data_IF_375552133128
#
_entry.id   IF_375552133128
#
_cell.length_a   1.000
_cell.length_b   1.000
_cell.length_c   1.000
_cell.angle_alpha   90.00
_cell.angle_beta   90.00
_cell.angle_gamma   90.00
#
_symmetry.space_group_name_H-M   'P 1'
#
loop_
_entity.id
_entity.type
_entity.pdbx_description
1 polymer ?
#
# COMPACT_ATOMS: atom_id res chain seq x y z
N UNK A 1 15.29 -18.32 10.84
CA UNK A 1 16.09 -17.83 9.84
C UNK A 1 16.29 -18.64 9.17
N UNK A 2 16.54 -19.11 7.79
CA UNK A 2 16.68 -20.11 6.77
C UNK A 2 17.83 -20.24 6.57
N UNK A 3 18.78 -19.71 7.27
CA UNK A 3 20.30 -19.70 7.64
C UNK A 3 20.87 -20.95 8.45
N UNK A 4 20.43 -20.82 9.58
CA UNK A 4 20.20 -21.90 10.45
C UNK A 4 18.96 -22.80 10.96
N UNK A 5 17.73 -22.28 10.28
CA UNK A 5 16.68 -23.10 10.61
C UNK A 5 16.42 -22.72 12.28
N UNK A 6 16.87 -22.09 12.84
CA UNK A 6 16.40 -20.94 14.03
C UNK A 6 14.67 -20.74 14.34
N UNK A 7 13.64 -21.01 14.79
CA UNK A 7 12.33 -20.21 14.86
C UNK A 7 12.92 -18.92 14.98
N UNK A 8 12.33 -17.82 14.89
CA UNK A 8 12.25 -16.04 14.67
C UNK A 8 11.52 -15.90 15.94
N UNK A 9 10.07 -16.33 15.41
CA UNK A 9 8.71 -15.79 16.06
C UNK A 9 7.73 -16.92 15.34
N UNK A 10 6.59 -16.34 15.72
CA UNK A 10 5.66 -17.20 15.88
C UNK A 10 4.39 -16.38 15.58
N UNK A 11 3.27 -16.26 14.17
CA UNK A 11 2.25 -15.31 13.96
C UNK A 11 1.31 -16.41 13.56
N UNK A 12 0.03 -15.51 14.17
CA UNK A 12 -1.03 -16.27 14.04
C UNK A 12 -1.51 -16.36 12.67
N UNK A 13 -2.10 -17.38 12.63
CA UNK A 13 -2.82 -18.32 11.48
C UNK A 13 -4.56 -17.46 11.33
N UNK A 14 -5.11 -16.97 10.84
CA UNK A 14 -6.46 -16.27 11.19
C UNK A 14 -7.58 -17.39 10.58
N UNK A 15 -8.35 -17.35 11.44
CA UNK A 15 -9.63 -18.47 11.28
C UNK A 15 -10.58 -17.31 10.18
N UNK A 16 -11.51 -18.42 9.67
CA UNK A 16 -12.32 -18.05 8.63
C UNK A 16 -13.45 -16.40 9.07
N UNK A 17 -13.45 -16.77 10.03
CA UNK A 17 -14.37 -15.76 10.90
C UNK A 17 -13.55 -14.27 11.18
N UNK A 18 -12.28 -14.45 11.49
CA UNK A 18 -11.40 -13.50 11.60
C UNK A 18 -11.31 -12.17 10.47
N UNK A 19 -10.85 -13.14 9.64
CA UNK A 19 -11.00 -12.75 8.31
C UNK A 19 -12.51 -11.86 7.68
N UNK A 20 -13.36 -12.58 7.80
CA UNK A 20 -14.76 -12.35 7.53
C UNK A 20 -14.81 -10.32 8.66
N UNK A 21 -14.79 -10.57 9.54
CA UNK A 21 -14.58 -9.47 10.62
C UNK A 21 -13.96 -8.27 10.02
N UNK A 22 -12.40 -8.80 9.65
CA UNK A 22 -11.33 -7.97 8.84
C UNK A 22 -12.25 -7.19 7.41
N UNK A 23 -12.59 -7.99 6.56
CA UNK A 23 -13.69 -7.30 5.34
C UNK A 23 -14.83 -6.27 6.01
N UNK A 24 -15.42 -6.82 6.88
CA UNK A 24 -16.61 -5.68 7.32
C UNK A 24 -16.26 -4.96 7.61
N UNK A 25 -14.54 -5.05 8.37
CA UNK A 25 -14.34 -3.31 9.04
C UNK A 25 -13.50 -2.60 7.66
N UNK A 26 -12.95 -3.30 6.91
CA UNK A 26 -12.35 -2.19 5.57
C UNK A 26 -14.00 -1.74 4.83
N UNK A 27 -15.13 -2.82 5.22
CA UNK A 27 -16.48 -2.20 4.24
C UNK A 27 -16.94 -0.85 5.04
N UNK A 28 -16.73 -0.78 6.39
CA UNK A 28 -17.77 0.29 6.89
C UNK A 28 -16.36 1.35 6.92
N UNK A 29 -15.30 1.08 6.78
CA UNK A 29 -13.92 2.18 6.46
C UNK A 29 -13.86 3.18 5.14
N UNK A 30 -14.30 1.96 4.44
CA UNK A 30 -14.21 2.80 3.10
C UNK A 30 -14.89 4.08 2.44
N UNK A 31 -16.21 3.70 2.71
CA UNK A 31 -16.85 5.08 1.91
C UNK A 31 -16.22 6.06 2.87
N UNK A 32 -16.07 6.11 4.21
CA UNK A 32 -15.26 6.99 4.42
C UNK A 32 -14.06 7.55 4.32
N UNK A 33 -13.06 6.34 4.10
CA UNK A 33 -11.80 7.20 3.52
C UNK A 33 -11.76 7.56 2.26
N UNK A 34 -12.96 6.96 1.44
CA UNK A 34 -13.21 7.29 -0.17
C UNK A 34 -13.46 8.98 -0.03
N UNK A 35 -14.30 9.79 0.49
CA UNK A 35 -14.60 10.40 0.48
C UNK A 35 -13.82 11.30 1.39
N UNK A 36 -12.58 11.14 2.00
CA UNK A 36 -11.63 11.92 2.60
C UNK A 36 -10.63 12.52 1.37
N UNK A 37 -10.57 14.10 1.32
CA UNK A 37 -9.78 14.46 0.13
C UNK A 37 -8.44 14.02 -0.19
N UNK A 38 -8.13 13.88 -1.32
CA UNK A 38 -6.61 13.51 -2.14
C UNK A 38 -5.09 13.28 -0.91
N UNK A 39 -5.47 15.01 -0.73
CA UNK A 39 -4.53 15.63 0.05
C UNK A 39 -3.90 15.29 1.17
N UNK A 40 -4.94 14.59 2.12
CA UNK A 40 -5.13 14.39 2.80
C UNK A 40 -4.96 13.01 3.26
N UNK A 41 -5.10 11.92 2.33
CA UNK A 41 -4.51 10.78 2.16
C UNK A 41 -3.31 10.14 2.12
N UNK A 42 -3.04 11.30 0.76
CA UNK A 42 -1.50 11.17 0.59
C UNK A 42 -0.36 11.55 1.86
N UNK A 43 -1.05 12.90 2.89
CA UNK A 43 -0.78 13.00 3.97
C UNK A 43 -0.27 11.60 5.04
N UNK A 44 -1.03 10.63 4.96
CA UNK A 44 -1.27 9.86 5.28
C UNK A 44 0.55 8.72 4.99
N UNK A 45 0.61 8.80 4.06
CA UNK A 45 1.65 8.40 3.11
C UNK A 45 3.22 9.04 3.39
N UNK A 46 2.70 9.87 3.26
CA UNK A 46 3.79 10.77 3.66
C UNK A 46 4.49 10.62 5.11
N UNK A 47 3.55 10.50 6.26
CA UNK A 47 3.70 10.12 7.77
C UNK A 47 4.36 8.80 7.66
N UNK A 48 3.90 7.37 6.85
CA UNK A 48 4.12 6.45 6.68
C UNK A 48 5.53 6.88 6.61
N UNK A 49 6.35 6.81 5.48
CA UNK A 49 7.57 7.15 4.64
C UNK A 49 8.35 7.58 5.96
N UNK A 50 7.78 8.76 6.91
CA UNK A 50 8.87 9.34 7.49
C UNK A 50 9.33 8.47 9.20
N UNK A 51 8.04 7.34 9.23
CA UNK A 51 8.21 6.30 10.15
C UNK A 51 9.34 5.21 9.69
N UNK A 52 8.86 4.96 8.43
CA UNK A 52 9.86 3.27 8.17
C UNK A 52 11.28 3.83 7.82
N UNK A 53 11.46 5.48 7.64
CA UNK A 53 12.68 6.15 7.24
C UNK A 53 13.52 5.82 8.82
N UNK A 54 12.92 5.92 9.98
CA UNK A 54 13.09 6.07 11.22
C UNK A 54 13.45 4.59 11.75
N UNK A 55 13.19 3.77 10.97
CA UNK A 55 13.16 2.52 11.52
C UNK A 55 13.78 1.19 10.57
N UNK A 56 14.47 1.90 9.30
CA UNK A 56 14.97 1.64 8.09
C UNK A 56 15.50 0.41 8.46
N UNK A 57 16.81 0.28 9.25
CA UNK A 57 17.50 -0.36 9.54
C UNK A 57 17.22 -1.56 9.98
N UNK A 58 16.66 -1.05 11.31
CA UNK A 58 15.71 -2.14 12.14
C UNK A 58 14.79 -3.51 11.20
N UNK A 59 13.85 -3.26 10.40
CA UNK A 59 12.93 -3.10 9.38
C UNK A 59 14.21 -3.99 8.28
N UNK A 60 14.82 -3.86 7.82
CA UNK A 60 15.57 -4.33 7.15
C UNK A 60 16.82 -5.67 7.61
N UNK A 61 17.14 -5.44 8.86
CA UNK A 61 17.49 -6.26 9.75
C UNK A 61 16.36 -7.69 10.05
N UNK A 62 14.86 -7.38 10.28
CA UNK A 62 14.37 -8.59 10.16
C UNK A 62 13.78 -9.34 8.73
N UNK A 63 13.75 -8.44 8.26
CA UNK A 63 13.37 -8.93 6.61
C UNK A 63 14.39 -9.92 6.27
N UNK A 64 15.85 -9.27 6.04
CA UNK A 64 17.04 -10.36 6.47
C UNK A 64 17.09 -11.71 7.05
N UNK A 65 16.44 -11.50 8.02
CA UNK A 65 16.73 -12.51 9.44
C UNK A 65 15.33 -14.13 8.58
N UNK A 66 14.26 -12.95 8.33
CA UNK A 66 13.01 -13.64 8.33
C UNK A 66 13.30 -14.65 6.92
N UNK A 67 13.77 -13.41 5.37
CA UNK A 67 13.77 -14.41 4.27
C UNK A 67 15.01 -14.94 3.26
N UNK A 68 16.15 -14.77 4.76
CA UNK A 68 17.59 -14.82 3.90
C UNK A 68 18.00 -14.27 2.84
N UNK A 69 17.67 -12.83 3.00
CA UNK A 69 18.51 -11.86 2.16
C UNK A 69 19.81 -11.40 2.92
N UNK A 70 20.74 -10.91 2.10
CA UNK A 70 21.80 -9.75 2.89
C UNK A 70 21.29 -8.73 3.31
N UNK A 71 21.59 -8.25 4.06
CA UNK A 71 21.06 -6.81 4.81
C UNK A 71 20.91 -5.65 3.37
N UNK A 72 21.90 -5.67 2.34
CA UNK A 72 21.86 -4.81 1.17
C UNK A 72 20.35 -5.00 0.78
N UNK A 73 20.45 -6.39 0.10
CA UNK A 73 18.53 -6.33 -0.38
C UNK A 73 17.58 -6.64 -0.09
N UNK A 74 17.86 -6.74 1.65
CA UNK A 74 16.88 -6.18 2.34
C UNK A 74 16.15 -4.76 2.31
N UNK A 75 17.34 -4.21 2.36
CA UNK A 75 17.31 -2.62 2.00
C UNK A 75 16.54 -2.37 0.83
N UNK A 76 17.47 -2.68 -0.48
CA UNK A 76 16.72 -3.04 -1.42
C UNK A 76 15.66 -3.27 -1.62
N UNK A 77 14.74 -4.28 -1.30
CA UNK A 77 13.55 -4.78 -0.87
C UNK A 77 12.52 -3.41 -0.65
N UNK A 78 13.07 -3.34 0.36
CA UNK A 78 12.71 -1.95 1.20
C UNK A 78 12.13 -0.67 0.87
N UNK A 79 13.15 -0.10 -0.11
CA UNK A 79 13.21 1.19 -0.91
C UNK A 79 12.70 0.86 -2.01
N UNK A 80 12.92 0.24 -3.04
CA UNK A 80 11.46 -0.51 -3.87
C UNK A 80 10.25 -0.51 -3.93
N UNK A 81 10.07 -0.52 -2.66
CA UNK A 81 8.83 -0.81 -2.02
C UNK A 81 8.08 0.97 -1.45
N UNK A 82 8.93 1.76 -1.40
CA UNK A 82 9.11 3.32 -0.79
C UNK A 82 8.82 3.64 -1.83
N UNK A 83 9.15 3.59 -3.22
CA UNK A 83 9.31 4.25 -4.18
C UNK A 83 7.79 4.42 -4.84
N UNK A 84 7.38 2.95 -5.08
CA UNK A 84 6.14 2.98 -5.31
C UNK A 84 4.49 3.73 -4.46
N UNK A 85 4.97 3.92 -2.64
CA UNK A 85 5.00 5.19 -2.29
C UNK A 85 4.80 6.62 -2.70
N UNK A 86 6.11 6.82 -2.62
CA UNK A 86 6.62 8.35 -3.58
C UNK A 86 5.64 9.08 -4.37
N UNK A 87 5.42 7.49 -5.66
CA UNK A 87 4.47 7.92 -6.93
C UNK A 87 3.49 8.16 -6.10
N UNK A 88 2.77 7.60 -5.59
CA UNK A 88 1.73 7.57 -5.22
C UNK A 88 1.05 8.51 -4.36
N UNK A 89 1.71 9.87 -3.67
CA UNK A 89 1.67 10.75 -3.12
C UNK A 89 1.75 12.04 -4.26
N UNK A 90 1.74 11.62 -5.59
CA UNK A 90 1.31 12.40 -6.63
C UNK A 90 -0.40 11.95 -7.02
N UNK A 91 -1.06 11.08 -6.19
CA UNK A 91 -2.68 10.97 -6.59
C UNK A 91 -3.54 11.96 -6.55
N UNK A 92 -3.33 13.16 -5.83
CA UNK A 92 -4.14 14.09 -6.06
C UNK A 92 -4.34 14.82 -7.58
N UNK A 93 -2.61 14.29 -8.66
CA UNK A 93 -2.54 14.86 -9.66
C UNK A 93 -3.16 13.70 -10.96
N UNK A 94 -2.88 12.44 -10.18
CA UNK A 94 -2.78 11.07 -11.03
C UNK A 94 -4.74 10.88 -11.36
N UNK A 95 -5.28 11.39 -9.97
CA UNK A 95 -7.05 11.47 -10.35
C UNK A 95 -7.51 12.49 -10.90
N UNK A 96 -7.09 13.19 -11.59
CA UNK A 96 -7.86 14.26 -12.76
C UNK A 96 -8.44 13.22 -13.50
N UNK A 97 -9.74 13.85 -14.06
CA UNK A 97 -10.48 13.41 -14.98
C UNK A 97 -10.10 13.94 -16.53
N UNK A 98 -10.71 14.00 -17.53
CA UNK A 98 -10.67 14.76 -18.11
C UNK A 98 -11.74 15.19 -19.02
N UNK A 99 -11.96 16.95 -19.51
CA UNK A 99 -12.72 17.26 -19.46
C UNK A 99 -12.75 17.41 -21.52
N UNK A 100 -13.97 17.47 -21.75
CA UNK A 100 -13.93 17.83 -23.09
C UNK A 100 -15.37 18.78 -23.51
N UNK A 101 -15.01 19.86 -23.81
CA UNK A 101 -16.05 21.27 -24.02
C UNK A 101 -16.21 20.48 -25.58
N UNK A 102 -17.82 21.16 -25.53
CA UNK A 102 -18.59 21.02 -27.10
C UNK A 102 -18.49 19.39 -27.57
N UNK A 103 -18.34 18.64 -26.50
CA UNK A 103 -18.48 17.07 -27.42
C UNK A 103 -19.67 16.65 -28.33
N UNK A 104 -20.52 18.10 -28.36
CA UNK A 104 -22.21 18.13 -29.19
C UNK A 104 -22.71 19.63 -28.66
N UNK A 105 -23.15 19.94 -29.58
CA UNK A 105 -24.25 21.21 -29.19
C UNK A 105 -24.67 21.48 -27.87
N UNK A 106 -24.13 21.81 -27.31
CA UNK A 106 -24.35 22.35 -25.99
C UNK A 106 -24.72 20.59 -24.70
N UNK A 107 -23.47 19.88 -25.19
CA UNK A 107 -22.70 18.54 -24.51
C UNK A 107 -21.45 18.74 -24.23
N UNK A 108 -20.84 19.00 -22.71
CA UNK A 108 -19.68 18.63 -22.37
C UNK A 108 -19.89 17.35 -22.02
N UNK A 109 -18.53 16.66 -22.15
CA UNK A 109 -18.13 15.52 -21.28
C UNK A 109 -17.11 15.58 -20.48
N UNK A 110 -16.48 14.58 -19.07
CA UNK A 110 -16.22 14.63 -18.60
C UNK A 110 -15.93 13.12 -17.95
N UNK A 111 -14.71 12.89 -17.55
CA UNK A 111 -14.62 11.33 -16.52
C UNK A 111 -13.96 11.50 -15.19
N UNK A 112 -14.35 10.60 -14.21
CA UNK A 112 -13.67 10.75 -12.52
C UNK A 112 -13.34 9.55 -12.71
N UNK A 113 -11.86 9.68 -12.20
CA UNK A 113 -11.45 8.23 -11.42
C UNK A 113 -12.08 8.12 -9.68
N UNK A 114 -12.66 7.05 -9.62
CA UNK A 114 -13.08 6.79 -8.18
C UNK A 114 -12.30 5.25 -7.59
N UNK A 115 -12.25 5.18 -6.45
CA UNK A 115 -11.65 3.77 -5.90
C UNK A 115 -13.05 3.09 -6.05
N UNK A 116 -12.13 1.45 -6.33
CA UNK A 116 -12.31 0.55 -6.59
C UNK A 116 -13.69 -0.26 -5.46
N UNK A 117 -13.65 0.81 -3.78
CA UNK A 117 -13.95 -0.25 -2.90
C UNK A 117 -12.70 -1.10 -1.96
N UNK A 118 -13.59 -2.42 -1.21
CA UNK A 118 -12.34 -2.74 -0.86
C UNK A 118 -11.52 -4.04 -1.69
N UNK A 119 -10.38 -4.09 -1.14
CA UNK A 119 -9.43 -4.73 -2.23
C UNK A 119 -8.74 -5.71 -1.72
N UNK A 120 -8.56 -6.81 -1.74
CA UNK A 120 -7.73 -7.68 -0.73
C UNK A 120 -5.89 -7.73 -1.47
N UNK A 121 -4.99 -7.79 -1.12
CA UNK A 121 -3.31 -8.06 -1.17
C UNK A 121 -3.20 -9.31 -1.25
N UNK A 122 -2.35 -10.14 -1.71
CA UNK A 122 -1.83 -11.67 -1.49
C UNK A 122 -0.86 -11.38 -2.24
N UNK A 123 0.33 -11.88 -1.69
CA UNK A 123 1.80 -11.37 -1.66
C UNK A 123 2.74 -12.52 -1.71
N UNK A 124 3.43 -12.72 -2.51
CA UNK A 124 4.45 -13.87 -2.56
C UNK A 124 5.87 -13.43 -1.23
N UNK A 125 6.26 -14.69 -1.51
CA UNK A 125 7.40 -14.28 0.33
C UNK A 125 8.74 -14.10 -0.41
N UNK A 126 9.02 -13.60 -1.54
CA UNK A 126 10.85 -13.53 -1.65
C UNK A 126 10.85 -12.10 -2.03
N UNK A 127 9.61 -10.97 -1.34
CA UNK A 127 9.75 -9.43 -1.70
C UNK A 127 8.95 -9.08 -0.59
N UNK A 128 8.92 -9.39 0.50
CA UNK A 128 7.75 -9.17 1.36
C UNK A 128 7.99 -7.50 2.20
N UNK A 129 8.41 -6.97 1.71
CA UNK A 129 8.44 -5.57 1.99
C UNK A 129 7.92 -4.64 0.44
N UNK A 130 8.47 -5.20 -0.63
CA UNK A 130 8.34 -4.29 -1.77
C UNK A 130 6.86 -4.60 -2.50
N UNK A 131 6.86 -5.88 -2.86
CA UNK A 131 5.07 -6.20 -3.40
C UNK A 131 3.79 -5.90 -2.56
N UNK A 132 4.03 -5.77 -0.97
CA UNK A 132 2.70 -5.72 -0.75
C UNK A 132 2.17 -4.11 -0.54
N UNK A 133 3.90 -3.07 -0.56
CA UNK A 133 3.97 -1.82 -0.57
C UNK A 133 3.26 -1.38 -2.13
N UNK A 134 3.67 -2.32 -3.08
CA UNK A 134 3.23 -2.11 -4.44
C UNK A 134 1.39 -1.79 -4.70
N UNK A 135 0.92 -2.84 -3.46
CA UNK A 135 -0.35 -3.56 -3.33
C UNK A 135 -0.69 -1.94 -2.52
N UNK A 136 -0.22 -1.74 -1.20
CA UNK A 136 -0.96 -0.95 -0.40
C UNK A 136 -0.99 0.36 -0.53
N UNK A 137 -0.01 0.89 -1.11
CA UNK A 137 0.29 2.30 -1.69
C UNK A 137 -0.85 3.05 -2.56
N UNK A 138 -1.25 2.40 -3.05
CA UNK A 138 -2.08 2.68 -4.56
C UNK A 138 -3.65 2.54 -4.09
N UNK A 139 -3.92 1.65 -3.51
CA UNK A 139 -5.23 1.05 -2.89
C UNK A 139 -5.65 2.59 -1.85
N UNK A 140 -4.63 2.79 -1.06
CA UNK A 140 -4.92 3.69 -0.06
C UNK A 140 -4.65 5.42 0.12
N UNK A 141 -3.85 5.57 -1.59
CA UNK A 141 -3.77 6.58 -2.20
C UNK A 141 -4.85 7.45 -2.66
#
# INVERSE_FOLDING_TARGET
QPMDGTVRGTVALASQAELRAAVENAKAAQPGWAATNPQRRVRVLMKFLELVAREYDALADILAREHGKTIADAKGDIQRGLEVVEVCIGAPHMMKGEFTDGAGPGIDVYSMRQPLGVVAGITPFNFPAMIPLWKIAPAIA
#
